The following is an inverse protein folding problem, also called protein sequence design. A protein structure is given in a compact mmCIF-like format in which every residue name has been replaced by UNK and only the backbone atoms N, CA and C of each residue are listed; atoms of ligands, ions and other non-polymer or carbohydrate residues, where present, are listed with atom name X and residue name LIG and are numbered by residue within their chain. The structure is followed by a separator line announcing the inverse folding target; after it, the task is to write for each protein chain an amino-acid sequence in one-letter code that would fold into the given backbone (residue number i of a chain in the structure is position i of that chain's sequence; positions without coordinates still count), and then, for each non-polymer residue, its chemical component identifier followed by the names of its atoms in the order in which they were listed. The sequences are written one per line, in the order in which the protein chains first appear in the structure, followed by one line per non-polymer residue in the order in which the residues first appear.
data_IF_795786884679
#
_entry.id   IF_795786884679
#
_cell.length_a   1.000
_cell.length_b   1.000
_cell.length_c   1.000
_cell.angle_alpha   90.00
_cell.angle_beta   90.00
_cell.angle_gamma   90.00
#
_symmetry.space_group_name_H-M   'P 1'
#
loop_
_entity.id
_entity.type
_entity.pdbx_description
1 polymer ?
#
# COMPACT_ATOMS: atom_id res chain seq x y z
N UNK A 1 -28.31 43.38 9.11
CA UNK A 1 -29.38 42.08 8.39
C UNK A 1 -30.34 41.40 9.74
N UNK A 2 -31.36 41.08 9.64
CA UNK A 2 -32.38 40.17 10.32
C UNK A 2 -31.78 38.65 10.13
N UNK A 3 -32.56 37.97 11.15
CA UNK A 3 -31.56 36.54 10.74
C UNK A 3 -32.77 35.98 10.31
N UNK A 4 -33.78 36.06 9.76
CA UNK A 4 -34.62 35.65 9.02
C UNK A 4 -34.21 35.58 7.58
N UNK A 5 -33.43 37.07 7.15
CA UNK A 5 -33.14 36.90 5.55
C UNK A 5 -31.79 36.68 5.29
N UNK A 6 -31.17 36.33 6.16
CA UNK A 6 -29.35 35.65 6.49
C UNK A 6 -29.37 34.74 5.45
N UNK A 7 -30.21 33.51 5.64
CA UNK A 7 -30.04 32.48 4.90
C UNK A 7 -30.18 32.29 3.16
N UNK A 8 -31.43 33.39 3.08
CA UNK A 8 -31.69 33.25 1.90
C UNK A 8 -30.57 34.51 1.31
N UNK A 9 -30.25 35.50 1.55
CA UNK A 9 -28.77 35.92 1.03
C UNK A 9 -27.61 35.62 1.05
N UNK A 10 -27.16 34.49 2.07
CA UNK A 10 -26.29 33.46 1.58
C UNK A 10 -26.47 32.32 0.12
N UNK A 11 -27.39 31.95 0.59
CA UNK A 11 -27.98 31.07 -0.86
C UNK A 11 -28.08 31.70 -2.11
N UNK A 12 -28.70 32.64 -2.37
CA UNK A 12 -28.88 33.93 -3.46
C UNK A 12 -26.94 34.02 -4.04
N UNK A 13 -26.25 34.17 -2.79
CA UNK A 13 -24.76 34.57 -3.08
C UNK A 13 -23.48 33.27 -3.74
N UNK A 14 -24.33 32.33 -2.95
CA UNK A 14 -23.46 31.27 -2.74
C UNK A 14 -23.87 30.35 -3.86
N UNK A 15 -25.25 30.19 -3.73
CA UNK A 15 -25.96 28.89 -5.00
C UNK A 15 -25.93 29.58 -6.23
N UNK A 16 -26.88 30.90 -6.41
CA UNK A 16 -26.91 31.64 -7.43
C UNK A 16 -25.74 32.07 -8.33
N UNK A 17 -24.87 32.36 -7.58
CA UNK A 17 -23.27 33.01 -8.52
C UNK A 17 -22.62 31.70 -8.37
N UNK A 18 -22.78 30.23 -8.77
CA UNK A 18 -21.80 29.28 -8.77
C UNK A 18 -20.86 29.07 -8.06
N UNK A 19 -21.78 28.79 -6.53
CA UNK A 19 -20.79 27.90 -5.57
C UNK A 19 -19.38 28.25 -5.43
N UNK A 20 -19.01 29.64 -4.93
CA UNK A 20 -17.80 30.36 -4.93
C UNK A 20 -18.02 30.11 -3.04
N UNK A 21 -16.27 29.64 -3.10
CA UNK A 21 -15.49 29.26 -1.52
C UNK A 21 -16.06 30.54 -0.27
N UNK A 22 -16.25 30.34 0.82
CA UNK A 22 -17.16 31.18 1.46
C UNK A 22 -16.02 32.21 1.67
N UNK A 23 -14.50 32.47 1.13
CA UNK A 23 -14.34 33.81 1.32
C UNK A 23 -15.05 34.92 0.20
N UNK A 24 -15.08 34.13 -0.94
CA UNK A 24 -16.14 35.35 -2.05
C UNK A 24 -16.91 35.06 -1.69
N UNK A 25 -17.97 34.53 -0.95
CA UNK A 25 -19.09 35.09 -0.61
C UNK A 25 -18.84 35.83 0.46
N UNK A 26 -18.31 35.77 1.49
CA UNK A 26 -18.64 36.48 2.58
C UNK A 26 -18.01 38.35 1.59
N UNK A 27 -17.04 38.22 1.06
CA UNK A 27 -17.18 39.66 0.20
C UNK A 27 -17.99 39.95 -0.84
N UNK A 28 -18.87 39.19 -1.57
CA UNK A 28 -20.24 40.05 -2.10
C UNK A 28 -21.27 40.30 -1.18
N UNK A 29 -21.01 39.46 -0.03
CA UNK A 29 -22.30 39.69 1.31
C UNK A 29 -21.91 41.36 1.73
N UNK A 30 -20.67 41.62 2.14
CA UNK A 30 -20.24 42.83 2.38
C UNK A 30 -20.26 43.97 1.40
N UNK A 31 -20.44 43.79 0.77
CA UNK A 31 -20.74 44.59 -0.29
C UNK A 31 -21.85 45.59 -0.12
N UNK A 32 -22.93 45.16 0.46
CA UNK A 32 -24.58 45.22 0.77
C UNK A 32 -25.25 44.92 1.83
N UNK A 33 -24.60 44.00 2.88
CA UNK A 33 -25.14 43.82 4.04
C UNK A 33 -23.88 43.22 5.17
N UNK A 34 -24.23 42.96 6.20
CA UNK A 34 -23.80 42.74 7.07
C UNK A 34 -23.82 42.67 8.69
N UNK A 35 -23.50 41.57 9.40
CA UNK A 35 -23.80 40.91 10.71
C UNK A 35 -23.30 40.62 11.91
N UNK A 36 -22.73 40.45 13.16
CA UNK A 36 -22.02 39.29 14.03
C UNK A 36 -22.36 38.17 13.47
N UNK A 37 -20.90 38.00 13.51
CA UNK A 37 -20.59 36.37 13.47
C UNK A 37 -20.83 34.98 11.62
N UNK A 38 -21.38 36.59 10.12
CA UNK A 38 -21.18 36.36 9.20
C UNK A 38 -20.06 35.58 8.54
N UNK A 39 -19.11 35.58 8.84
CA UNK A 39 -18.00 34.83 8.23
C UNK A 39 -17.94 33.32 9.14
N UNK A 40 -18.61 33.07 10.03
CA UNK A 40 -18.72 31.76 10.33
C UNK A 40 -19.95 31.11 9.91
N UNK A 41 -21.00 31.83 10.01
CA UNK A 41 -21.98 31.49 9.67
C UNK A 41 -22.52 30.94 7.85
N UNK A 42 -21.48 31.66 7.10
CA UNK A 42 -21.03 31.54 5.72
C UNK A 42 -20.36 30.53 5.31
N UNK A 43 -19.30 30.19 6.28
CA UNK A 43 -18.62 29.16 6.38
C UNK A 43 -19.10 28.17 6.67
N UNK A 44 -19.96 28.15 7.68
CA UNK A 44 -20.51 26.93 7.76
C UNK A 44 -21.57 26.55 6.96
N UNK A 45 -22.20 27.47 5.86
CA UNK A 45 -23.66 27.49 5.08
C UNK A 45 -22.34 26.71 3.68
N UNK A 46 -21.01 27.13 3.52
CA UNK A 46 -20.79 26.73 2.00
C UNK A 46 -19.73 25.64 2.65
N UNK A 47 -19.74 25.06 3.69
CA UNK A 47 -18.81 23.66 4.33
C UNK A 47 -20.18 22.29 4.39
N UNK A 48 -21.91 22.96 4.93
CA UNK A 48 -22.72 22.11 4.37
C UNK A 48 -23.12 21.50 2.87
N UNK A 49 -22.69 23.00 2.01
CA UNK A 49 -23.28 22.38 0.55
C UNK A 49 -23.06 20.90 -0.05
N UNK A 50 -23.96 20.45 -0.13
CA UNK A 50 -23.73 19.18 -0.90
C UNK A 50 -23.00 18.88 -2.34
N UNK A 51 -23.83 19.53 -3.22
CA UNK A 51 -22.59 19.67 -4.33
C UNK A 51 -21.47 20.37 -3.86
N UNK A 52 -20.73 21.32 -3.34
CA UNK A 52 -19.32 21.46 -3.13
C UNK A 52 -18.82 20.42 -1.94
N UNK A 53 -19.41 19.28 -1.57
CA UNK A 53 -19.02 18.79 -0.92
C UNK A 53 -18.44 17.05 -1.61
N UNK A 54 -19.43 17.11 -2.71
CA UNK A 54 -19.31 16.57 -3.72
C UNK A 54 -18.36 16.30 -4.65
N UNK A 55 -17.87 17.31 -5.17
CA UNK A 55 -16.52 18.16 -6.08
C UNK A 55 -15.85 18.63 -5.87
N UNK A 56 -15.66 19.16 -4.41
CA UNK A 56 -14.09 19.79 -3.96
C UNK A 56 -13.31 18.67 -4.34
N UNK A 57 -12.09 18.61 -4.64
CA UNK A 57 -11.35 17.67 -4.26
C UNK A 57 -10.35 17.81 -3.20
N UNK A 58 -10.27 16.73 -2.66
CA UNK A 58 -9.78 16.00 -0.99
C UNK A 58 -8.57 15.05 -0.99
N UNK A 59 -7.81 15.05 -0.44
CA UNK A 59 -6.86 13.76 -0.07
C UNK A 59 -7.39 13.56 1.43
N UNK A 60 -7.06 12.67 1.37
CA UNK A 60 -7.06 12.00 3.23
C UNK A 60 -6.08 11.12 2.96
N UNK A 61 -5.05 11.12 3.96
CA UNK A 61 -3.79 10.49 3.99
C UNK A 61 -3.90 9.62 5.77
N UNK A 62 -3.99 8.76 5.93
CA UNK A 62 -3.50 7.67 6.73
C UNK A 62 -1.94 7.91 7.12
N UNK A 63 -2.09 7.91 8.61
CA UNK A 63 -0.56 7.23 9.08
C UNK A 63 -0.52 6.20 8.89
N UNK A 64 1.38 6.16 8.22
CA UNK A 64 1.71 5.45 8.02
C UNK A 64 2.21 4.19 8.99
N UNK A 65 2.03 2.87 8.96
CA UNK A 65 2.41 1.86 10.00
C UNK A 65 3.89 1.33 9.29
N UNK A 66 4.71 1.64 10.28
CA UNK A 66 6.21 1.04 9.80
C UNK A 66 6.27 -0.39 10.50
N UNK A 67 6.47 -1.30 9.64
CA UNK A 67 6.51 -2.12 9.70
C UNK A 67 8.36 -2.82 10.24
N UNK A 68 8.19 -3.64 10.75
CA UNK A 68 9.86 -3.94 11.23
C UNK A 68 10.18 -5.11 10.33
N UNK A 69 11.37 -5.40 9.78
CA UNK A 69 12.12 -5.90 8.70
C UNK A 69 12.27 -7.04 9.50
N UNK A 70 11.43 -8.54 8.67
CA UNK A 70 11.82 -10.25 9.35
C UNK A 70 13.71 -10.20 8.77
N UNK A 71 13.92 -11.45 9.10
CA UNK A 71 15.04 -12.10 8.28
C UNK A 71 15.17 -12.24 7.20
N UNK A 72 15.76 -11.91 6.09
CA UNK A 72 15.69 -12.17 4.72
C UNK A 72 14.80 -13.07 4.10
N UNK A 73 14.04 -13.20 2.97
CA UNK A 73 13.37 -14.11 2.40
C UNK A 73 12.11 -14.61 3.19
N UNK A 74 11.88 -14.20 4.81
CA UNK A 74 10.82 -14.63 5.39
C UNK A 74 9.53 -13.73 5.00
N UNK A 75 9.75 -12.58 4.17
CA UNK A 75 8.51 -11.90 3.98
C UNK A 75 8.85 -11.18 2.58
N UNK A 76 8.15 -11.93 1.58
CA UNK A 76 8.53 -11.64 0.49
C UNK A 76 6.91 -10.69 -0.56
N UNK A 77 7.29 -9.48 -1.19
CA UNK A 77 6.10 -8.77 -1.78
C UNK A 77 5.69 -9.32 -3.86
N UNK A 78 4.60 -9.74 -3.98
CA UNK A 78 4.83 -10.30 -5.19
C UNK A 78 3.51 -9.11 -5.96
N UNK A 79 3.97 -8.64 -7.17
CA UNK A 79 3.41 -7.81 -8.03
C UNK A 79 3.62 -7.96 -9.72
N UNK A 80 2.38 -8.05 -10.42
CA UNK A 80 2.47 -7.79 -11.46
C UNK A 80 2.62 -6.55 -12.51
N UNK A 81 3.58 -6.49 -13.47
CA UNK A 81 3.82 -5.15 -13.94
C UNK A 81 3.88 -5.18 -15.15
N UNK A 82 3.12 -4.49 -15.64
CA UNK A 82 2.58 -4.60 -17.52
C UNK A 82 3.52 -3.84 -18.14
N UNK A 83 3.77 -3.69 -19.22
CA UNK A 83 4.85 -3.39 -20.46
C UNK A 83 4.00 -3.13 -22.14
N UNK A 84 4.72 -2.68 -22.47
CA UNK A 84 4.19 -2.14 -23.89
C UNK A 84 4.66 -3.86 -24.54
N UNK A 85 3.58 -4.64 -25.44
CA UNK A 85 3.75 -5.69 -25.92
C UNK A 85 5.21 -6.03 -26.56
N UNK A 86 6.09 -6.81 -26.10
CA UNK A 86 6.93 -7.24 -27.58
C UNK A 86 7.44 -8.25 -26.76
N UNK A 87 8.16 -9.07 -28.19
CA UNK A 87 8.50 -10.66 -28.52
C UNK A 87 7.73 -10.91 -27.81
N UNK A 88 6.11 -10.96 -27.87
CA UNK A 88 5.07 -11.82 -27.43
C UNK A 88 4.60 -11.79 -25.84
N UNK A 89 5.69 -11.01 -24.70
CA UNK A 89 5.48 -10.72 -23.71
C UNK A 89 4.68 -8.94 -23.51
N UNK A 90 3.94 -9.07 -22.17
CA UNK A 90 3.21 -8.02 -21.95
C UNK A 90 3.26 -7.62 -20.64
N UNK A 91 3.75 -8.40 -19.37
CA UNK A 91 3.97 -8.05 -18.26
C UNK A 91 5.60 -8.84 -17.73
N UNK A 92 5.48 -8.73 -16.50
CA UNK A 92 6.37 -9.23 -15.76
C UNK A 92 5.92 -9.53 -14.45
N UNK A 93 5.97 -10.52 -13.76
CA UNK A 93 6.04 -11.37 -12.44
C UNK A 93 7.00 -10.92 -11.59
N UNK A 94 6.77 -9.92 -10.77
CA UNK A 94 8.30 -9.80 -9.62
C UNK A 94 7.84 -10.25 -8.33
N UNK A 95 9.05 -10.19 -7.59
CA UNK A 95 8.91 -11.02 -6.45
C UNK A 95 10.42 -10.34 -5.46
N UNK A 96 10.00 -9.76 -4.58
CA UNK A 96 11.23 -8.73 -3.73
C UNK A 96 10.88 -8.92 -2.34
N UNK A 97 12.22 -9.43 -1.78
CA UNK A 97 12.26 -9.33 -0.23
C UNK A 97 12.33 -8.11 0.35
N UNK A 98 11.55 -8.43 1.86
CA UNK A 98 11.17 -7.12 2.18
C UNK A 98 12.36 -6.79 3.07
N UNK A 99 13.08 -7.63 3.55
CA UNK A 99 14.31 -7.28 4.03
C UNK A 99 15.52 -6.38 3.30
N UNK A 100 16.21 -7.75 2.42
CA UNK A 100 16.98 -7.34 1.77
C UNK A 100 16.82 -6.32 0.20
N UNK A 101 15.48 -6.59 -0.01
CA UNK A 101 15.53 -6.07 -1.78
C UNK A 101 15.75 -7.27 -2.24
N UNK A 102 16.21 -8.24 -2.75
CA UNK A 102 16.24 -8.92 -3.53
C UNK A 102 15.25 -9.26 -4.58
N UNK A 103 15.67 -8.99 -5.35
CA UNK A 103 14.33 -9.25 -6.52
C UNK A 103 14.61 -10.04 -7.57
N UNK A 104 13.18 -11.29 -7.22
CA UNK A 104 13.04 -12.10 -8.28
C UNK A 104 12.65 -12.20 -9.61
N UNK A 105 12.10 -12.43 -10.89
CA UNK A 105 11.16 -11.92 -11.69
C UNK A 105 11.10 -12.86 -12.55
N UNK A 106 9.81 -12.94 -13.68
CA UNK A 106 9.66 -13.39 -14.85
C UNK A 106 8.82 -12.88 -15.75
N UNK A 107 9.36 -12.80 -16.87
CA UNK A 107 8.49 -12.40 -17.94
C UNK A 107 7.29 -13.13 -18.34
N UNK A 108 6.40 -12.60 -18.64
CA UNK A 108 4.61 -13.03 -18.76
C UNK A 108 4.14 -12.81 -20.51
N UNK A 109 3.99 -13.67 -21.14
CA UNK A 109 2.97 -13.80 -22.38
C UNK A 109 1.49 -13.76 -22.12
N UNK A 110 1.23 -13.84 -20.82
CA UNK A 110 -0.14 -13.92 -20.84
C UNK A 110 -0.38 -13.50 -19.12
N UNK A 111 -1.25 -13.21 -18.45
CA UNK A 111 -1.18 -12.70 -17.13
C UNK A 111 -2.63 -13.61 -16.51
N UNK A 112 -1.87 -14.58 -15.98
CA UNK A 112 -2.67 -15.57 -15.76
C UNK A 112 -2.68 -16.01 -14.51
N UNK A 113 -3.59 -16.70 -13.32
CA UNK A 113 -2.88 -17.45 -12.36
C UNK A 113 -2.05 -18.24 -12.06
N UNK A 114 -1.96 -19.39 -13.65
CA UNK A 114 -1.39 -20.74 -13.69
C UNK A 114 -0.03 -20.46 -13.86
N UNK A 115 0.10 -18.81 -14.69
CA UNK A 115 1.93 -18.50 -14.67
C UNK A 115 2.52 -18.44 -13.73
N UNK A 116 1.82 -17.36 -12.74
CA UNK A 116 2.27 -16.79 -11.49
C UNK A 116 2.45 -17.90 -10.60
N UNK A 117 1.18 -18.95 -10.53
CA UNK A 117 1.76 -19.94 -9.72
C UNK A 117 3.44 -20.66 -10.09
N UNK A 118 3.57 -20.79 -11.33
CA UNK A 118 4.39 -21.69 -11.93
C UNK A 118 5.65 -20.79 -11.93
N UNK A 119 5.63 -19.41 -11.94
CA UNK A 119 6.55 -18.77 -11.29
C UNK A 119 7.10 -18.62 -9.77
N UNK A 120 6.22 -18.78 -9.08
CA UNK A 120 6.36 -18.92 -7.69
C UNK A 120 6.86 -20.04 -7.10
N UNK A 121 6.52 -20.85 -7.65
CA UNK A 121 6.76 -22.51 -7.50
C UNK A 121 8.66 -22.25 -8.05
N UNK A 122 8.52 -22.17 -9.74
CA UNK A 122 10.05 -22.47 -9.98
C UNK A 122 11.46 -21.50 -9.71
N UNK A 123 10.76 -20.62 -9.30
CA UNK A 123 12.29 -19.45 -9.65
C UNK A 123 11.65 -18.65 -7.85
N UNK A 124 11.23 -19.00 -7.03
CA UNK A 124 10.96 -18.49 -5.52
C UNK A 124 10.98 -19.60 -4.83
N UNK A 125 10.13 -20.49 -4.45
CA UNK A 125 9.95 -21.62 -3.51
C UNK A 125 11.48 -22.40 -3.35
N UNK A 126 11.50 -22.79 -4.85
CA UNK A 126 12.42 -24.16 -4.71
C UNK A 126 13.97 -23.48 -4.85
N UNK A 127 13.95 -22.24 -4.79
CA UNK A 127 15.52 -21.52 -4.86
C UNK A 127 15.62 -20.61 -3.34
N UNK A 128 14.71 -20.55 -2.56
CA UNK A 128 14.61 -20.20 -1.19
C UNK A 128 14.05 -20.72 -0.43
N UNK A 129 13.21 -21.45 -0.52
CA UNK A 129 12.88 -22.67 0.38
C UNK A 129 11.55 -21.66 0.46
N UNK A 130 10.63 -22.51 1.71
CA UNK A 130 9.25 -21.82 2.19
C UNK A 130 9.53 -20.67 2.93
N UNK A 131 8.76 -19.72 2.22
CA UNK A 131 8.92 -18.41 2.74
C UNK A 131 7.62 -18.13 3.99
N UNK A 132 7.56 -17.62 4.54
CA UNK A 132 6.65 -17.61 5.52
C UNK A 132 5.22 -16.52 4.99
N UNK A 133 5.77 -15.54 4.75
CA UNK A 133 4.58 -14.40 4.19
C UNK A 133 4.65 -14.26 2.27
N UNK A 134 3.96 -14.10 1.68
CA UNK A 134 3.53 -13.70 0.48
C UNK A 134 2.31 -12.30 0.34
N UNK A 135 3.14 -11.17 0.39
CA UNK A 135 2.17 -10.25 0.06
C UNK A 135 1.69 -9.73 -2.00
N UNK A 136 0.46 -10.00 -1.81
CA UNK A 136 -0.23 -9.60 -2.74
C UNK A 136 -0.86 -8.71 -3.17
N UNK A 137 -1.09 -7.97 -4.30
CA UNK A 137 -2.24 -7.05 -4.36
C UNK A 137 -3.81 -7.85 -4.33
N UNK A 138 -4.80 -7.21 -4.73
CA UNK A 138 -5.92 -8.21 -4.50
C UNK A 138 -6.02 -8.66 -6.31
N UNK A 139 -5.55 -8.47 -7.07
CA UNK A 139 -5.04 -9.08 -8.40
C UNK A 139 -6.22 -10.93 -8.80
N UNK A 140 -6.51 -10.82 -9.92
CA UNK A 140 -7.06 -12.32 -10.17
C UNK A 140 -5.86 -13.06 -10.47
N UNK A 141 -5.05 -12.97 -11.00
CA UNK A 141 -3.41 -13.45 -11.14
C UNK A 141 -2.88 -14.23 -9.65
N UNK A 142 -3.14 -13.69 -8.61
CA UNK A 142 -2.85 -14.30 -7.21
C UNK A 142 -4.07 -14.85 -6.76
N UNK A 143 -5.02 -15.42 -7.00
CA UNK A 143 -6.18 -15.84 -6.66
C UNK A 143 -5.98 -17.25 -7.47
N UNK A 144 -6.72 -18.23 -6.88
CA UNK A 144 -7.05 -19.70 -7.75
C UNK A 144 -5.71 -20.31 -7.63
N UNK A 145 -5.23 -20.50 -8.87
CA UNK A 145 -3.76 -21.46 -8.89
C UNK A 145 -2.76 -20.82 -8.11
N UNK A 146 -2.74 -19.83 -7.61
CA UNK A 146 -1.61 -19.28 -7.42
C UNK A 146 -2.17 -19.22 -5.67
N UNK A 147 -3.04 -18.85 -5.29
CA UNK A 147 -3.57 -19.38 -3.89
C UNK A 147 -3.66 -20.78 -3.13
N UNK A 148 -4.00 -21.56 -4.23
CA UNK A 148 -3.89 -22.72 -3.54
C UNK A 148 -2.36 -23.37 -3.92
N UNK A 149 -1.46 -23.25 -4.40
CA UNK A 149 0.01 -23.11 -4.43
C UNK A 149 0.34 -22.86 -3.36
N UNK A 150 -0.16 -21.43 -2.74
CA UNK A 150 0.81 -20.67 -1.52
C UNK A 150 0.50 -21.50 -0.30
N UNK A 151 -0.90 -21.69 -0.21
CA UNK A 151 -2.16 -22.83 0.90
C UNK A 151 -1.20 -24.20 0.83
N UNK A 152 -0.41 -24.84 -0.39
CA UNK A 152 0.02 -26.28 -0.40
C UNK A 152 1.33 -26.13 0.25
N UNK A 153 2.22 -25.44 0.13
CA UNK A 153 3.35 -24.80 0.88
C UNK A 153 3.88 -24.30 2.15
N UNK A 154 2.06 -24.11 2.71
CA UNK A 154 1.82 -23.55 3.92
C UNK A 154 2.51 -21.84 4.64
N UNK A 155 2.57 -21.12 3.18
CA UNK A 155 2.90 -20.00 2.93
C UNK A 155 1.72 -19.03 3.47
N UNK A 156 1.65 -18.10 4.11
CA UNK A 156 0.63 -17.28 4.38
C UNK A 156 0.21 -16.38 3.24
N UNK A 157 -0.51 -15.92 2.66
CA UNK A 157 -0.76 -14.83 1.75
C UNK A 157 -1.29 -13.46 2.29
N UNK A 158 -0.63 -12.44 2.11
CA UNK A 158 -1.30 -11.70 2.36
C UNK A 158 -1.87 -10.67 1.19
N UNK A 159 -3.27 -10.26 1.25
CA UNK A 159 -3.96 -9.23 0.17
C UNK A 159 -3.76 -8.31 0.48
N UNK A 160 -3.30 -7.05 -0.53
CA UNK A 160 -3.42 -5.57 -0.09
C UNK A 160 -4.60 -5.38 -1.56
N UNK A 161 -5.62 -4.61 -0.41
CA UNK A 161 -6.42 -3.90 -1.41
C UNK A 161 -5.84 -2.76 -2.39
N UNK A 162 -6.02 -2.87 -3.38
CA UNK A 162 -5.74 -1.68 -4.72
C UNK A 162 -5.74 -0.54 -3.81
N UNK A 163 -6.09 0.26 -2.63
CA UNK A 163 -6.48 1.56 -2.04
C UNK A 163 -5.71 1.42 -1.00
N UNK A 164 -5.02 0.48 -0.23
CA UNK A 164 -4.44 1.00 0.74
C UNK A 164 -2.64 0.63 0.60
N UNK A 165 -2.48 1.44 -0.94
CA UNK A 165 -1.20 2.05 -1.18
C UNK A 165 -0.26 2.55 -0.24
N UNK A 166 -0.98 2.98 0.23
CA UNK A 166 0.27 4.12 1.40
C UNK A 166 0.84 3.37 2.30
N UNK A 167 0.85 2.52 3.07
CA UNK A 167 1.66 1.56 3.71
C UNK A 167 2.27 0.35 3.15
N UNK A 168 2.44 0.16 1.60
CA UNK A 168 2.79 -0.75 1.08
C UNK A 168 3.51 0.07 -0.34
N UNK A 169 4.03 1.38 0.29
CA UNK A 169 4.37 2.52 -1.08
C UNK A 169 6.03 1.98 -1.49
N UNK A 170 6.68 1.67 -0.31
CA UNK A 170 8.14 0.78 -0.19
C UNK A 170 8.68 0.13 -1.41
N UNK A 171 7.25 -0.70 -1.56
CA UNK A 171 7.51 -1.86 -2.83
C UNK A 171 6.92 -1.68 -3.85
N UNK A 172 5.55 -0.86 -3.90
CA UNK A 172 5.14 0.08 -5.33
C UNK A 172 5.85 0.96 -5.69
N UNK A 173 7.03 1.71 -4.94
CA UNK A 173 8.09 2.29 -5.55
C UNK A 173 9.08 1.40 -5.83
N UNK A 174 9.42 0.09 -5.40
CA UNK A 174 10.34 -0.50 -6.07
C UNK A 174 10.04 -1.41 -7.28
N UNK A 175 8.94 -1.63 -7.20
CA UNK A 175 8.15 -2.29 -8.57
C UNK A 175 8.22 -1.17 -9.86
N UNK A 176 8.14 0.09 -9.70
CA UNK A 176 7.84 0.99 -10.54
C UNK A 176 9.04 1.47 -11.11
N UNK A 177 9.71 1.74 -9.86
CA UNK A 177 11.81 2.02 -10.15
C UNK A 177 12.44 1.10 -10.88
N UNK A 178 12.16 -0.11 -10.57
CA UNK A 178 12.46 -1.31 -11.40
C UNK A 178 12.52 -1.01 -13.19
N UNK A 179 10.57 -0.93 -13.23
CA UNK A 179 10.11 -0.53 -14.50
C UNK A 179 10.75 0.70 -15.36
N UNK A 180 11.05 1.65 -14.94
CA UNK A 180 11.58 2.94 -14.90
C UNK A 180 12.88 1.97 -15.63
N UNK A 181 14.07 1.69 -14.61
CA UNK A 181 14.93 1.25 -14.75
C UNK A 181 15.29 0.54 -15.72
N UNK A 182 14.25 -0.28 -16.47
CA UNK A 182 14.29 -1.32 -17.29
C UNK A 182 14.18 -0.54 -18.61
N UNK A 183 13.55 0.00 -18.95
CA UNK A 183 13.12 1.02 -19.92
C UNK A 183 13.99 1.84 -20.65
N UNK A 184 14.62 2.46 -19.32
CA UNK A 184 15.44 3.52 -20.20
C UNK A 184 17.03 2.98 -19.96
N UNK A 185 16.86 1.76 -19.76
CA UNK A 185 17.87 0.92 -20.11
C UNK A 185 17.60 0.42 -21.57
N UNK A 186 16.85 0.40 -22.41
CA UNK A 186 16.60 -0.57 -23.48
C UNK A 186 16.50 0.96 -24.53
N UNK A 187 17.35 0.87 -25.76
CA UNK A 187 17.04 1.79 -26.63
C UNK A 187 16.01 2.17 -27.09
N UNK A 188 14.57 1.27 -27.29
CA UNK A 188 13.38 1.21 -27.87
C UNK A 188 12.46 0.39 -26.47
N UNK A 189 11.48 1.20 -26.19
CA UNK A 189 10.36 0.60 -25.21
C UNK A 189 10.11 -1.07 -25.52
N UNK A 190 10.45 -1.41 -26.57
CA UNK A 190 9.92 -2.60 -27.21
C UNK A 190 11.27 -3.63 -26.93
N UNK A 191 12.06 -2.77 -26.26
CA UNK A 191 13.64 -4.18 -26.47
C UNK A 191 13.66 -4.61 -25.09
N UNK A 192 12.55 -4.18 -23.88
CA UNK A 192 12.60 -4.46 -22.60
C UNK A 192 12.43 -5.74 -22.52
N UNK A 193 12.44 -6.85 -23.37
CA UNK A 193 12.29 -8.16 -22.92
C UNK A 193 13.30 -8.91 -22.66
N UNK A 194 14.21 -8.43 -23.59
CA UNK A 194 15.85 -8.72 -24.16
C UNK A 194 17.19 -8.23 -23.04
N UNK A 195 16.27 -6.72 -22.07
CA UNK A 195 17.39 -6.57 -20.69
C UNK A 195 16.87 -6.67 -19.70
N UNK A 196 16.07 -7.71 -19.95
CA UNK A 196 14.84 -7.83 -18.72
C UNK A 196 16.09 -8.46 -17.28
N UNK A 197 17.10 -9.57 -17.81
CA UNK A 197 17.86 -10.17 -17.21
C UNK A 197 19.24 -9.55 -16.55
N UNK A 198 19.07 -8.09 -17.27
CA UNK A 198 20.51 -7.34 -16.90
C UNK A 198 19.69 -6.12 -15.57
N UNK A 199 18.50 -6.25 -16.14
CA UNK A 199 17.96 -5.48 -15.07
C UNK A 199 17.87 -5.87 -13.63
N UNK A 200 16.85 -7.04 -13.85
CA UNK A 200 17.17 -7.87 -12.54
C UNK A 200 18.21 -8.26 -11.97
N UNK A 201 19.32 -8.62 -12.49
CA UNK A 201 20.78 -8.21 -12.20
C UNK A 201 21.54 -6.95 -11.38
N UNK A 202 21.01 -6.20 -12.00
CA UNK A 202 21.60 -4.79 -11.51
C UNK A 202 20.78 -4.21 -10.32
N UNK A 203 19.70 -4.55 -10.12
CA UNK A 203 18.81 -4.39 -9.08
C UNK A 203 19.58 -5.27 -7.61
N UNK A 204 19.92 -6.75 -8.21
CA UNK A 204 20.54 -7.31 -7.07
C UNK A 204 21.97 -6.62 -6.75
N UNK A 205 22.97 -6.68 -7.63
CA UNK A 205 24.24 -6.31 -7.49
C UNK A 205 24.35 -4.56 -6.54
N UNK A 206 23.07 -3.83 -7.02
CA UNK A 206 23.24 -2.22 -6.70
C UNK A 206 23.60 -2.14 -5.25
N UNK A 207 23.69 -1.44 -4.53
CA UNK A 207 24.23 -1.25 -3.02
C UNK A 207 22.38 -0.07 -2.87
N UNK A 208 21.88 -0.57 -2.00
CA UNK A 208 20.33 -0.05 -1.46
C UNK A 208 21.17 0.58 -0.35
N UNK A 209 20.43 2.03 -0.89
CA UNK A 209 20.74 3.26 0.38
C UNK A 209 20.02 2.95 1.47
N UNK A 210 18.93 2.43 1.47
CA UNK A 210 17.89 2.02 3.07
C UNK A 210 18.73 0.39 3.88
N UNK A 211 19.54 -0.06 2.70
CA UNK A 211 19.86 -0.94 3.94
C UNK A 211 21.82 -0.68 3.66
N UNK A 212 22.25 -0.28 3.23
CA UNK A 212 23.64 0.09 2.70
C UNK A 212 24.38 -1.10 2.28
N UNK A 213 23.57 -2.52 1.77
CA UNK A 213 24.11 -3.64 1.18
C UNK A 213 23.59 -3.17 0.17
N UNK A 214 24.16 -4.48 -1.17
CA UNK A 214 23.35 -4.77 -2.01
C UNK A 214 22.99 -6.24 -1.50
N UNK A 215 21.47 -6.40 -2.39
CA UNK A 215 20.46 -7.43 -2.13
C UNK A 215 21.61 -8.82 -1.80
N UNK A 216 22.15 -8.73 -3.61
CA UNK A 216 22.74 -10.24 -3.72
C UNK A 216 24.11 -10.49 -2.40
N UNK A 217 24.54 -9.48 -1.73
CA UNK A 217 25.54 -9.87 -0.67
C UNK A 217 24.70 -9.97 0.49
N UNK A 218 23.42 -9.71 0.83
CA UNK A 218 22.59 -9.94 2.09
C UNK A 218 22.07 -11.38 1.84
N UNK A 219 22.18 -11.78 0.50
CA UNK A 219 21.36 -13.02 -0.04
C UNK A 219 22.08 -14.42 0.67
N UNK A 220 23.72 -13.95 -0.06
CA UNK A 220 24.31 -14.92 -0.43
C UNK A 220 25.32 -15.22 0.30
N UNK A 221 25.75 -13.73 1.09
CA UNK A 221 26.93 -13.22 2.12
C UNK A 221 28.44 -13.20 1.23
N UNK A 222 28.30 -12.99 -0.01
CA UNK A 222 29.62 -12.60 -0.33
C UNK A 222 28.36 -11.31 -1.63
N UNK A 223 29.47 -10.85 -2.25
CA UNK A 223 29.61 -9.93 -3.55
C UNK A 223 29.57 -10.56 -4.83
N UNK A 224 28.59 -9.98 -5.98
CA UNK A 224 28.46 -10.60 -6.68
C UNK A 224 29.96 -9.88 -7.95
N UNK A 225 30.48 -10.74 -8.39
CA UNK A 225 31.61 -10.27 -9.36
C UNK A 225 30.81 -9.34 -10.50
N UNK A 226 31.19 -8.21 -10.81
CA UNK A 226 30.96 -7.39 -12.48
C UNK A 226 32.26 -7.77 -13.10
N UNK A 227 31.44 -7.86 -14.44
CA UNK A 227 32.78 -8.03 -15.83
C UNK A 227 34.36 -7.48 -15.67
N UNK A 228 34.14 -6.63 -14.85
CA UNK A 228 35.56 -5.56 -14.70
C UNK A 228 36.27 -6.28 -13.46
N UNK A 229 35.75 -7.14 -12.49
CA UNK A 229 36.08 -7.67 -11.62
C UNK A 229 36.97 -8.68 -11.95
N UNK A 230 36.86 -9.38 -13.41
CA UNK A 230 37.42 -10.62 -14.24
C UNK A 230 38.63 -9.66 -14.89
N UNK A 231 38.31 -8.95 -15.56
CA UNK A 231 38.98 -8.49 -16.62
C UNK A 231 40.21 -7.87 -15.99
N UNK A 232 39.92 -7.10 -14.35
CA UNK A 232 41.15 -5.98 -13.93
C UNK A 232 41.74 -6.79 -12.56
N UNK A 233 41.55 -7.97 -12.62
CA UNK A 233 41.56 -8.86 -11.40
C UNK A 233 41.39 -8.21 -10.32
N UNK A 234 40.55 -7.74 -9.77
CA UNK A 234 39.98 -6.85 -8.53
C UNK A 234 40.11 -8.09 -7.33
N UNK A 235 40.27 -7.11 -5.78
CA UNK A 235 40.66 -8.04 -4.73
C UNK A 235 39.31 -8.87 -4.51
N UNK A 236 38.39 -8.54 -5.29
CA UNK A 236 37.12 -9.72 -5.12
C UNK A 236 37.68 -10.81 -5.81
N UNK A 237 37.99 -11.19 -6.98
CA UNK A 237 38.57 -11.71 -7.95
C UNK A 237 39.61 -12.66 -7.31
N UNK A 238 39.79 -12.28 -6.67
CA UNK A 238 41.64 -12.89 -6.21
C UNK A 238 42.04 -14.55 -6.01
N UNK A 239 42.96 -15.02 -6.40
CA UNK A 239 42.73 -16.17 -6.73
C UNK A 239 42.87 -17.04 -5.10
N UNK A 240 42.39 -18.35 -5.16
CA UNK A 240 42.10 -19.07 -4.10
C UNK A 240 43.87 -19.46 -3.57
N UNK A 241 44.51 -18.48 -2.59
CA UNK A 241 45.77 -19.20 -1.98
C UNK A 241 45.41 -20.63 -1.26
N UNK A 242 46.51 -21.54 -1.68
CA UNK A 242 46.14 -23.37 -0.58
C UNK A 242 46.31 -22.51 0.57
N UNK A 243 45.21 -23.20 0.93
CA UNK A 243 45.17 -22.90 2.62
C UNK A 243 44.49 -24.06 3.14
N UNK A 244 45.03 -24.48 4.82
CA UNK A 244 44.91 -25.66 5.23
C UNK A 244 43.39 -25.99 5.59
N UNK A 245 42.88 -27.22 5.95
CA UNK A 245 41.18 -27.06 6.61
C UNK A 245 41.24 -26.51 7.25
N UNK A 246 41.63 -26.30 8.60
CA UNK A 246 42.22 -25.20 10.01
C UNK A 246 41.72 -23.66 9.21
N UNK A 247 42.29 -23.47 8.57
CA UNK A 247 42.37 -21.84 8.06
C UNK A 247 40.70 -21.88 6.76
N UNK A 248 40.79 -22.53 6.25
CA UNK A 248 39.21 -22.65 5.24
C UNK A 248 38.28 -22.94 6.39
N UNK A 249 38.32 -23.15 7.51
CA UNK A 249 36.94 -23.56 8.72
C UNK A 249 36.95 -21.88 9.09
N UNK A 250 38.27 -21.73 9.98
CA UNK A 250 38.27 -20.31 10.32
C UNK A 250 37.76 -19.41 9.13
N UNK A 251 38.12 -19.04 8.11
CA UNK A 251 37.80 -18.14 6.63
C UNK A 251 35.98 -18.51 6.93
N UNK A 252 35.77 -19.45 6.80
CA UNK A 252 33.98 -19.95 6.51
C UNK A 252 33.38 -19.07 7.62
N UNK A 253 33.90 -19.24 8.94
CA UNK A 253 33.32 -19.04 10.47
C UNK A 253 33.61 -17.61 10.40
N UNK A 254 34.23 -16.84 9.78
CA UNK A 254 34.36 -15.25 10.04
C UNK A 254 33.80 -14.69 8.99
N UNK A 255 33.16 -15.50 7.58
CA UNK A 255 32.49 -15.17 6.75
C UNK A 255 30.82 -15.15 7.46
N UNK A 256 30.34 -15.99 7.74
CA UNK A 256 29.28 -16.59 8.19
C UNK A 256 29.11 -14.96 9.33
N UNK A 257 30.03 -14.92 10.33
CA UNK A 257 29.62 -13.88 11.46
C UNK A 257 29.47 -12.47 11.03
N UNK A 258 30.11 -12.20 9.74
CA UNK A 258 29.74 -10.88 9.41
C UNK A 258 28.77 -10.92 8.55
N UNK A 259 28.15 -11.94 7.76
CA UNK A 259 26.65 -11.83 7.53
C UNK A 259 25.99 -11.50 8.52
N UNK A 260 25.98 -12.47 9.57
CA UNK A 260 24.92 -12.16 10.85
C UNK A 260 25.04 -10.76 11.36
N UNK A 261 26.04 -10.17 11.46
CA UNK A 261 26.23 -8.50 11.92
C UNK A 261 26.04 -7.73 10.53
N UNK A 262 26.53 -8.07 9.48
CA UNK A 262 25.79 -7.33 8.19
C UNK A 262 24.22 -7.29 8.21
N UNK A 263 23.44 -8.55 8.58
CA UNK A 263 21.57 -8.69 8.56
C UNK A 263 21.41 -7.33 9.49
N UNK A 264 21.66 -7.58 11.02
CA UNK A 264 21.60 -6.81 11.62
C UNK A 264 21.43 -5.00 11.51
N UNK A 265 22.96 -5.02 10.98
CA UNK A 265 23.02 -3.41 10.77
C UNK A 265 22.09 -3.08 9.41
N UNK A 266 22.01 -3.95 8.52
CA UNK A 266 20.96 -3.55 7.35
C UNK A 266 19.38 -3.44 7.80
N UNK A 267 19.04 -4.00 8.79
CA UNK A 267 17.57 -3.92 9.80
C UNK A 267 17.97 -3.01 10.10
N UNK A 268 18.29 -2.67 11.63
CA UNK A 268 18.37 -1.18 11.95
C UNK A 268 18.70 -0.12 10.81
N UNK A 269 19.07 0.13 9.63
CA UNK A 269 19.70 1.07 9.32
C UNK A 269 18.10 1.50 7.93
N UNK A 270 17.54 0.18 7.93
CA UNK A 270 16.21 0.31 7.47
C UNK A 270 14.96 0.80 7.97
N UNK A 271 15.26 -0.24 9.29
CA UNK A 271 13.99 0.35 10.34
C UNK A 271 14.01 2.14 10.42
N UNK A 272 15.46 2.34 10.38
CA UNK A 272 15.32 3.90 10.82
C UNK A 272 14.94 4.72 9.23
N UNK A 273 15.64 4.66 8.51
CA UNK A 273 14.98 5.09 6.81
C UNK A 273 13.14 4.50 6.94
N UNK A 274 12.70 3.76 7.17
CA UNK A 274 11.47 3.76 7.08
C UNK A 274 10.88 4.80 8.39
N UNK A 275 11.30 4.98 9.42
CA UNK A 275 11.07 5.56 10.47
C UNK A 275 10.62 7.19 9.81
N UNK A 276 11.95 7.41 8.99
CA UNK A 276 12.21 8.86 8.46
C UNK A 276 11.37 9.27 7.27
N UNK A 277 11.28 8.40 6.67
CA UNK A 277 10.06 8.33 5.09
C UNK A 277 9.20 8.46 6.31
N UNK A 278 8.36 7.95 6.96
CA UNK A 278 7.27 8.62 8.12
C UNK A 278 6.71 9.81 8.53
N UNK A 279 8.40 9.94 9.11
CA UNK A 279 8.05 11.43 9.53
C UNK A 279 7.86 12.28 8.70
N UNK A 280 8.63 12.09 7.78
CA UNK A 280 8.36 13.36 6.24
C UNK A 280 7.11 13.05 5.56
N UNK A 281 7.06 12.24 5.79
CA UNK A 281 5.67 11.63 5.31
C UNK A 281 3.99 12.74 5.89
N UNK A 282 4.31 12.11 7.38
CA UNK A 282 2.98 13.03 8.35
C UNK A 282 3.47 14.29 8.39
N UNK A 283 4.73 15.25 8.11
CA UNK A 283 5.02 16.38 8.27
C UNK A 283 4.68 17.02 7.17
N UNK A 284 4.87 16.19 5.82
CA UNK A 284 4.32 17.16 4.13
C UNK A 284 2.97 17.10 4.32
N UNK A 285 2.09 16.12 5.17
CA UNK A 285 0.66 15.68 4.66
C UNK A 285 0.26 16.11 5.99
N UNK A 286 0.59 16.97 7.34
CA UNK A 286 -0.63 17.37 8.61
C UNK A 286 -1.53 17.89 8.24
N UNK A 287 -2.17 18.15 7.34
CA UNK A 287 -3.54 19.63 6.95
C UNK A 287 -4.54 18.46 6.72
N UNK A 288 -3.97 17.23 6.28
CA UNK A 288 -4.88 16.46 5.36
C UNK A 288 -4.28 15.09 6.13
N UNK A 289 -3.79 14.79 7.25
CA UNK A 289 -3.46 12.94 7.69
C UNK A 289 -4.38 13.34 8.67
N UNK A 290 -5.30 12.02 8.60
CA UNK A 290 -6.70 11.85 9.55
C UNK A 290 -6.09 11.35 10.71
N UNK A 291 -5.87 11.01 12.07
CA UNK A 291 -5.19 10.04 12.64
C UNK A 291 -6.45 9.84 13.09
N UNK A 292 -7.29 9.79 13.56
CA UNK A 292 -8.41 9.09 14.85
C UNK A 292 -9.31 8.62 13.17
N UNK A 293 -10.01 7.47 13.71
CA UNK A 293 -11.11 6.61 12.69
C UNK A 293 -12.44 7.76 12.76
N UNK A 294 -13.09 7.72 11.93
CA UNK A 294 -14.49 8.82 11.88
C UNK A 294 -15.65 7.38 12.52
N UNK A 295 -15.92 7.95 13.99
CA UNK A 295 -16.92 7.04 14.37
C UNK A 295 -18.44 6.85 13.92
N UNK A 296 -18.76 5.59 14.60
CA UNK A 296 -20.25 4.82 13.97
C UNK A 296 -20.80 5.85 13.88
N UNK A 297 -21.60 5.27 12.91
CA UNK A 297 -23.16 6.90 13.25
C UNK A 297 -22.54 7.74 11.91
N UNK A 298 -21.71 8.37 12.14
CA UNK A 298 -20.82 9.56 11.00
C UNK A 298 -21.42 8.69 9.63
N UNK A 299 -21.77 10.29 9.39
CA UNK A 299 -22.42 10.53 7.52
C UNK A 299 -21.03 10.78 6.81
N UNK A 300 -20.60 10.48 5.86
CA UNK A 300 -19.42 10.20 5.23
C UNK A 300 -19.72 9.97 3.29
N UNK A 301 -18.53 10.85 2.93
CA UNK A 301 -18.82 10.45 1.48
C UNK A 301 -17.39 9.43 0.83
N UNK A 302 -17.82 8.66 -0.35
CA UNK A 302 -17.00 8.12 -0.66
C UNK A 302 -16.47 8.25 -2.27
N UNK A 303 -15.00 8.29 -1.92
CA UNK A 303 -14.73 9.28 -3.26
C UNK A 303 -14.59 7.72 -4.77
N UNK A 304 -15.53 8.59 -5.86
CA UNK A 304 -15.85 7.77 -6.88
C UNK A 304 -14.63 7.35 -8.21
N UNK A 305 -14.14 6.54 -8.05
CA UNK A 305 -12.73 5.81 -8.16
C UNK A 305 -13.12 5.73 -9.96
N UNK A 306 -14.44 5.56 -10.42
CA UNK A 306 -14.76 4.88 -11.51
C UNK A 306 -14.31 5.60 -12.89
N UNK A 307 -14.58 6.66 -12.82
CA UNK A 307 -13.85 7.93 -13.62
C UNK A 307 -12.57 8.24 -13.52
N UNK A 308 -11.95 7.97 -12.54
CA UNK A 308 -10.62 8.14 -12.30
C UNK A 308 -9.69 8.28 -13.55
N UNK A 309 -9.84 7.48 -14.63
CA UNK A 309 -9.03 7.24 -15.77
C UNK A 309 -9.88 7.86 -16.86
N UNK A 310 -11.13 8.23 -17.17
CA UNK A 310 -11.79 8.59 -17.66
C UNK A 310 -11.43 10.08 -18.54
N UNK A 311 -11.45 10.80 -19.78
CA UNK A 311 -11.15 12.12 -20.46
C UNK A 311 -12.15 13.04 -19.65
N UNK A 312 -13.11 12.74 -19.09
CA UNK A 312 -14.40 13.19 -18.53
C UNK A 312 -14.31 13.06 -17.71
N UNK A 313 -13.15 12.85 -16.31
CA UNK A 313 -13.31 12.01 -14.98
C UNK A 313 -13.64 14.19 -14.48
N UNK A 314 -12.98 14.74 -14.62
CA UNK A 314 -13.14 16.21 -13.95
C UNK A 314 -15.02 16.81 -13.81
N UNK A 315 -15.71 16.36 -14.93
CA UNK A 315 -16.88 16.43 -15.03
C UNK A 315 -17.93 16.04 -14.25
N UNK A 316 -17.60 14.55 -13.51
CA UNK A 316 -18.61 13.95 -12.30
C UNK A 316 -18.20 14.37 -10.94
N UNK A 317 -18.79 14.24 -10.21
CA UNK A 317 -18.80 14.30 -9.10
C UNK A 317 -17.68 13.44 -8.63
N UNK A 318 -16.91 13.53 -7.37
CA UNK A 318 -15.69 13.23 -7.15
C UNK A 318 -15.97 12.12 -5.93
N UNK A 319 -17.21 12.52 -5.18
CA UNK A 319 -17.18 11.92 -3.99
C UNK A 319 -18.99 11.57 -4.23
N UNK A 320 -18.92 10.17 -3.24
CA UNK A 320 -20.88 9.31 -4.03
C UNK A 320 -21.17 9.74 -2.21
N UNK A 321 -22.44 9.69 -2.28
CA UNK A 321 -22.99 9.40 -0.96
C UNK A 321 -23.68 10.40 -0.57
N UNK A 322 -24.59 10.76 0.77
CA UNK A 322 -24.16 10.48 1.97
C UNK A 322 -24.32 8.69 1.98
N UNK A 323 -23.25 8.30 3.02
CA UNK A 323 -23.40 6.65 3.33
C UNK A 323 -23.44 7.02 4.68
N UNK A 324 -23.57 5.91 5.79
CA UNK A 324 -23.44 5.72 7.46
C UNK A 324 -21.94 4.97 7.54
N UNK A 325 -21.29 5.24 8.49
CA UNK A 325 -20.26 4.42 8.98
C UNK A 325 -21.09 3.89 9.85
N UNK A 326 -21.60 1.67 9.21
CA UNK A 326 -21.92 1.34 10.36
C UNK A 326 -20.79 0.04 11.34
N UNK A 327 -19.64 -0.22 10.80
CA UNK A 327 -18.78 -0.47 11.59
C UNK A 327 -17.47 -0.11 11.29
N UNK A 328 -15.99 -0.24 12.00
CA UNK A 328 -14.91 -0.28 12.03
C UNK A 328 -13.94 -1.80 11.83
N UNK A 329 -13.97 -1.83 10.80
CA UNK A 329 -12.41 -3.06 10.67
C UNK A 329 -11.34 -3.37 11.55
N UNK A 330 -10.86 -3.84 11.37
CA UNK A 330 -9.19 -4.29 12.44
C UNK A 330 -8.26 -3.74 11.52
N UNK A 331 -8.59 -3.49 10.22
CA UNK A 331 -7.43 -3.04 8.87
C UNK A 331 -7.75 -1.62 8.63
N UNK A 332 -8.95 -1.15 9.78
CA UNK A 332 -9.22 0.41 9.48
C UNK A 332 -9.88 0.56 8.57
N UNK A 333 -10.62 -0.36 7.55
CA UNK A 333 -11.90 0.20 6.79
C UNK A 333 -13.06 -0.12 7.09
N UNK A 334 -13.73 0.86 6.41
CA UNK A 334 -14.93 1.23 6.89
C UNK A 334 -16.13 -0.07 5.94
N UNK A 335 -17.18 -0.34 7.02
CA UNK A 335 -18.26 -0.97 6.22
C UNK A 335 -19.43 0.08 6.07
N UNK A 336 -19.83 0.55 5.27
CA UNK A 336 -21.02 1.57 4.93
C UNK A 336 -22.10 1.41 4.60
N UNK A 337 -23.10 2.06 5.21
CA UNK A 337 -24.91 1.50 4.67
C UNK A 337 -25.01 2.85 3.94
N UNK A 338 -26.11 2.76 2.78
CA UNK A 338 -26.48 3.59 2.33
C UNK A 338 -27.78 4.19 3.27
N UNK A 339 -28.83 5.14 3.51
CA UNK A 339 -29.57 5.59 4.02
C UNK A 339 -30.83 5.15 4.29
N UNK A 340 -30.61 3.75 3.15
CA UNK A 340 -31.93 2.89 2.52
C UNK A 340 -32.01 1.77 3.88
N UNK A 341 -30.59 1.51 4.29
CA UNK A 341 -30.39 0.49 5.12
C UNK A 341 -29.84 -0.82 4.24
N UNK A 342 -29.30 -0.45 2.82
CA UNK A 342 -28.24 -1.25 2.22
C UNK A 342 -26.87 -0.65 2.49
N UNK A 343 -26.35 -2.24 2.51
CA UNK A 343 -25.09 -2.27 3.13
C UNK A 343 -24.16 -2.66 2.22
N UNK A 344 -23.17 -1.86 1.95
CA UNK A 344 -21.99 -1.42 0.90
C UNK A 344 -21.16 -3.19 1.07
N UNK A 345 -21.40 -4.17 -0.42
CA UNK A 345 -21.04 -5.31 -0.47
C UNK A 345 -19.22 -5.35 -0.01
N UNK A 346 -18.63 -4.58 -0.33
CA UNK A 346 -16.89 -4.26 0.02
C UNK A 346 -16.80 -3.51 1.23
N UNK A 347 -15.84 -3.87 1.90
CA UNK A 347 -15.28 -2.58 2.95
C UNK A 347 -14.77 -1.55 2.28
N UNK A 348 -14.93 -0.27 2.83
CA UNK A 348 -14.39 1.11 1.70
C UNK A 348 -12.88 1.33 2.70
N UNK A 349 -11.99 1.55 2.11
CA UNK A 349 -10.43 1.85 2.30
C UNK A 349 -10.62 3.60 3.57
N UNK A 350 -10.29 3.64 4.49
CA UNK A 350 -10.33 4.99 5.02
C UNK A 350 -9.62 6.08 4.57
N UNK A 351 -8.56 5.85 3.57
CA UNK A 351 -8.64 6.67 2.73
C UNK A 351 -9.24 7.21 1.91
N UNK A 352 -10.46 6.65 1.45
CA UNK A 352 -11.29 7.16 0.42
C UNK A 352 -12.33 7.55 1.29
N UNK A 353 -12.83 7.61 2.10
CA UNK A 353 -13.63 8.19 2.71
C UNK A 353 -13.81 9.39 3.35
N UNK A 354 -14.80 10.69 3.04
CA UNK A 354 -14.61 12.04 4.04
C UNK A 354 -15.67 12.11 4.89
N UNK A 355 -15.85 12.88 6.03
CA UNK A 355 -16.75 13.28 6.54
C UNK A 355 -17.65 14.17 5.83
N UNK A 356 -19.26 13.89 5.69
CA UNK A 356 -20.37 14.44 4.80
C UNK A 356 -20.92 15.34 6.11
N UNK A 357 -21.13 16.84 6.17
CA UNK A 357 -21.71 17.47 6.85
C UNK A 357 -23.09 17.82 6.20
N UNK A 358 -24.12 17.79 7.15
CA UNK A 358 -25.44 17.76 6.44
C UNK A 358 -25.50 18.99 6.92
N UNK A 359 -26.19 19.75 6.36
CA UNK A 359 -27.13 21.44 6.37
C UNK A 359 -27.49 21.28 7.78
N UNK A 360 -28.63 20.14 7.89
CA UNK A 360 -29.86 19.64 8.96
C UNK A 360 -29.15 18.61 9.84
N UNK A 361 -29.33 18.48 10.92
CA UNK A 361 -29.35 17.39 11.55
C UNK A 361 -29.67 15.73 10.85
N UNK A 362 -28.79 15.22 10.69
CA UNK A 362 -28.49 13.85 10.23
C UNK A 362 -28.11 12.85 11.33
N UNK A 363 -28.76 12.92 12.16
CA UNK A 363 -28.91 11.53 13.26
C UNK A 363 -29.53 10.09 12.73
N UNK A 364 -28.45 9.39 12.25
CA UNK A 364 -28.65 7.75 11.77
C UNK A 364 -28.01 7.16 12.77
N UNK A 365 -28.41 6.59 13.70
CA UNK A 365 -28.15 5.45 14.52
C UNK A 365 -27.96 4.04 13.49
N UNK A 366 -26.90 3.54 13.36
CA UNK A 366 -26.60 1.96 12.69
C UNK A 366 -28.05 1.17 12.63
N UNK A 367 -28.49 0.64 14.63
CA UNK A 367 -29.20 0.34 14.98
C UNK A 367 -30.82 0.61 14.16
N UNK A 368 -31.03 2.01 14.05
CA UNK A 368 -32.23 2.05 13.59
C UNK A 368 -32.04 2.26 11.65
N UNK A 369 -30.89 1.62 11.43
CA UNK A 369 -30.56 1.98 9.85
C UNK A 369 -30.55 0.52 9.05
N UNK A 370 -30.25 -0.58 9.72
CA UNK A 370 -30.03 -2.05 9.30
C UNK A 370 -30.99 -2.98 10.69
N UNK A 371 -31.32 -4.07 9.66
CA UNK A 371 -32.28 -5.04 10.34
C UNK A 371 -30.84 -5.97 10.50
N UNK A 372 -31.57 -7.48 10.39
CA UNK A 372 -31.12 -8.42 11.35
C UNK A 372 -29.82 -9.11 10.01
N UNK A 373 -30.94 -8.98 8.58
CA UNK A 373 -30.04 -9.64 7.43
C UNK A 373 -28.66 -8.03 6.93
N UNK A 374 -28.71 -7.04 7.04
CA UNK A 374 -28.09 -5.85 7.56
C UNK A 374 -27.08 -6.42 8.12
N UNK A 375 -27.21 -6.66 9.20
CA UNK A 375 -25.92 -7.17 10.38
C UNK A 375 -25.41 -8.26 10.20
N UNK A 376 -25.98 -8.85 9.49
CA UNK A 376 -25.07 -10.49 9.17
C UNK A 376 -24.56 -9.87 8.08
N UNK A 377 -24.56 -9.05 6.85
CA UNK A 377 -23.75 -8.88 5.83
C UNK A 377 -22.46 -7.84 6.22
N UNK A 378 -22.73 -7.30 7.42
CA UNK A 378 -21.81 -6.70 8.30
C UNK A 378 -21.01 -7.42 9.00
N UNK A 379 -20.85 -9.12 8.96
CA UNK A 379 -20.62 -9.76 9.83
C UNK A 379 -19.30 -10.54 8.87
N UNK A 380 -20.38 -11.16 7.79
CA UNK A 380 -19.82 -12.19 7.17
C UNK A 380 -18.27 -11.58 6.19
N UNK A 381 -17.97 -10.66 5.97
CA UNK A 381 -17.04 -10.05 5.26
C UNK A 381 -15.91 -9.49 6.03
N UNK A 382 -15.73 -10.56 7.76
CA UNK A 382 -14.60 -9.95 7.87
C UNK A 382 -14.16 -11.42 8.07
N UNK A 383 -14.67 -12.65 8.24
CA UNK A 383 -14.62 -14.09 8.65
C UNK A 383 -13.57 -14.30 7.20
N UNK A 384 -13.32 -13.98 6.44
CA UNK A 384 -12.30 -14.45 5.30
C UNK A 384 -11.20 -13.52 5.17
N UNK A 385 -11.09 -13.02 6.53
CA UNK A 385 -9.84 -12.49 7.02
C UNK A 385 -9.08 -12.68 8.47
N UNK A 386 -9.55 -13.65 9.15
CA UNK A 386 -9.00 -13.86 10.19
C UNK A 386 -7.78 -14.86 10.12
N UNK A 387 -6.60 -14.38 11.31
CA UNK A 387 -5.87 -14.96 11.71
C UNK A 387 -6.40 -15.89 12.62
N UNK A 388 -6.44 -17.29 12.94
CA UNK A 388 -6.91 -18.35 13.95
C UNK A 388 -5.13 -17.94 14.65
N UNK A 389 -5.36 -17.67 15.92
CA UNK A 389 -3.96 -17.44 16.61
C UNK A 389 -4.40 -18.56 17.83
N UNK A 390 -4.44 -19.77 17.51
CA UNK A 390 -3.88 -20.57 18.67
C UNK A 390 -3.09 -20.70 19.52
N UNK A 391 -3.20 -19.59 20.33
CA UNK A 391 -2.47 -19.77 21.80
C UNK A 391 -2.79 -20.97 22.33
N UNK A 392 -1.96 -21.94 21.93
CA UNK A 392 -1.54 -23.22 23.24
C UNK A 392 -0.12 -23.20 23.57
N UNK A 393 -0.23 -22.73 24.92
CA UNK A 393 1.08 -22.31 26.24
C UNK A 393 1.54 -24.11 25.86
N UNK A 394 2.60 -24.26 25.32
CA UNK A 394 3.40 -25.32 26.02
C UNK A 394 3.75 -24.98 27.10
N UNK A 395 4.02 -25.39 28.67
CA UNK A 395 4.40 -25.32 29.23
C UNK A 395 5.30 -26.40 29.50
N UNK A 396 6.89 -25.94 29.00
CA UNK A 396 8.16 -27.46 29.10
C UNK A 396 8.41 -26.87 30.70
N UNK A 397 7.62 -28.02 31.31
CA UNK A 397 8.25 -28.76 32.86
C UNK A 397 9.55 -29.60 32.36
N UNK A 398 10.18 -28.99 33.18
CA UNK A 398 12.03 -29.27 33.26
C UNK A 398 11.86 -30.11 34.85
N UNK A 399 11.27 -31.62 34.58
CA UNK A 399 11.98 -32.00 35.66
C UNK A 399 13.19 -32.85 35.58
N UNK A 400 14.36 -32.78 36.05
CA UNK A 400 15.77 -33.44 36.37
C UNK A 400 15.34 -34.78 36.64
N UNK A 401 15.82 -35.74 36.05
CA UNK A 401 16.65 -36.90 36.88
C UNK A 401 17.76 -37.74 35.77
N UNK A 402 19.15 -37.65 36.41
CA UNK A 402 20.09 -38.89 36.12
C UNK A 402 20.89 -38.89 34.88
#
# INVERSE_FOLDING_TARGET
MPRQGREEAITQTHDELGHKGAWSTVRQLQLRVWWPGMEDEVAAFVRTCARCQARNPQNVYLPIQVSIPANPFRKLHADVVFFPKAHGYQAAVLVRDNMSGYIEGRRLRRVDAKSVAKFLWEEVLTRWGAVAEIVTDNGKEFKGAAEVLLKRYSVHQIRISAYNKQGNGVIERGHRTFREALLRSSDKPSDWPKMFHAALWAERATIRKATGYSPYFLAHGTHPLLPFDVTEATFLFGEPEPMSTKALVARRARMLAKLDSAIEQAKDRLTKSRYRSKTQFEQAHAAALRREPLAVGTPVLVRNSRFDNEINAKSHDRWLGPYVVVRIGRNGAYRLAELNGAVLAEPVAASRVIQFYPRHELRVKPEDLLDGAGWERVREGDDAESPEESDEGGEYDSERSD
#
